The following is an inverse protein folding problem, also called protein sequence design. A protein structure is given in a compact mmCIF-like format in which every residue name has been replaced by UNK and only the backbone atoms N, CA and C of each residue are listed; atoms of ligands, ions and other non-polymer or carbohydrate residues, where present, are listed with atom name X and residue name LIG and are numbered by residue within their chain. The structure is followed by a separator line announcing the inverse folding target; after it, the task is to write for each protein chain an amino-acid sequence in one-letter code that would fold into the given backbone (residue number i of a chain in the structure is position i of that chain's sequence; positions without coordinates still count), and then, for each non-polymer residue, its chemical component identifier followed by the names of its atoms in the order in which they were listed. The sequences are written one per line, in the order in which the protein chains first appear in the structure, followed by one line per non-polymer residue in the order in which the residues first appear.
data_IF_587887238599
#
_entry.id   IF_587887238599
#
_cell.length_a   1.000
_cell.length_b   1.000
_cell.length_c   1.000
_cell.angle_alpha   90.00
_cell.angle_beta   90.00
_cell.angle_gamma   90.00
#
_symmetry.space_group_name_H-M   'P 1'
#
loop_
_entity.id
_entity.type
_entity.pdbx_description
1 polymer ?
#
# COMPACT_ATOMS: atom_id res chain seq x y z
N UNK A 1 -7.53 0.26 8.24
CA UNK A 1 -7.34 -1.23 8.15
C UNK A 1 -5.80 -1.20 7.80
N UNK A 2 -4.92 -1.74 8.85
CA UNK A 2 -3.57 -1.47 8.73
C UNK A 2 -2.89 -2.84 7.52
N UNK A 3 -1.83 -3.03 7.22
CA UNK A 3 -1.10 -4.06 6.66
C UNK A 3 0.44 -3.49 6.82
N UNK A 4 1.51 -4.65 7.20
CA UNK A 4 3.00 -4.67 7.25
C UNK A 4 3.52 -4.35 5.70
N UNK A 5 3.71 -3.16 5.44
CA UNK A 5 4.47 -2.71 4.11
C UNK A 5 5.32 -3.98 3.17
N UNK A 6 5.88 -5.12 3.89
CA UNK A 6 6.57 -5.84 3.42
C UNK A 6 5.30 -7.05 2.65
N UNK A 7 4.21 -7.09 2.93
CA UNK A 7 3.44 -8.09 2.87
C UNK A 7 2.59 -7.40 1.78
N UNK A 8 2.55 -6.62 1.37
CA UNK A 8 1.35 -5.63 0.22
C UNK A 8 2.05 -5.41 -0.65
N UNK A 9 3.62 -4.90 -0.69
CA UNK A 9 4.24 -3.82 -1.58
C UNK A 9 4.63 -4.64 -3.08
N UNK A 10 4.74 -5.94 -2.66
CA UNK A 10 5.26 -6.52 -3.80
C UNK A 10 3.77 -6.78 -5.00
N UNK A 11 2.87 -7.06 -4.18
CA UNK A 11 1.69 -7.44 -4.44
C UNK A 11 1.02 -6.37 -5.48
N UNK A 12 1.21 -5.25 -5.20
CA UNK A 12 0.97 -3.95 -5.91
C UNK A 12 2.08 -3.43 -6.75
N UNK A 13 3.08 -4.44 -6.77
CA UNK A 13 4.23 -4.31 -8.06
C UNK A 13 5.22 -3.29 -7.71
N UNK A 14 5.40 -2.72 -6.14
CA UNK A 14 6.39 -1.75 -5.90
C UNK A 14 7.14 -2.45 -5.04
N UNK A 15 7.97 -1.77 -4.56
CA UNK A 15 9.32 -2.16 -3.79
C UNK A 15 8.98 -1.84 -2.60
N UNK A 16 9.38 -2.44 -1.33
CA UNK A 16 8.73 -1.84 -0.08
C UNK A 16 9.26 -0.24 0.24
N UNK A 17 10.79 -0.35 0.05
CA UNK A 17 11.29 0.84 -0.01
C UNK A 17 10.68 2.15 -0.53
N UNK A 18 9.95 1.89 -1.63
CA UNK A 18 9.41 2.98 -2.60
C UNK A 18 8.00 3.04 -1.84
N UNK A 19 7.19 2.10 -1.87
CA UNK A 19 6.18 2.06 -0.72
C UNK A 19 6.21 3.22 1.09
N UNK A 20 7.42 2.39 1.83
CA UNK A 20 8.05 3.39 2.97
C UNK A 20 8.13 4.86 2.23
N UNK A 21 8.58 5.13 1.31
CA UNK A 21 9.04 6.50 0.84
C UNK A 21 8.01 7.17 0.69
N UNK A 22 6.44 6.54 0.02
CA UNK A 22 5.24 6.94 0.09
C UNK A 22 4.91 7.44 0.97
N UNK A 23 5.03 6.37 2.50
CA UNK A 23 4.51 6.93 3.82
C UNK A 23 5.20 8.00 4.40
N UNK A 24 6.79 8.47 4.36
CA UNK A 24 7.36 8.99 4.50
C UNK A 24 6.98 10.45 3.88
N UNK A 25 7.05 11.15 2.99
CA UNK A 25 6.22 11.80 1.85
C UNK A 25 4.81 11.96 2.42
N UNK A 26 4.15 11.59 2.76
CA UNK A 26 2.67 11.94 3.28
C UNK A 26 1.69 11.60 2.62
N UNK A 27 1.87 11.01 1.27
CA UNK A 27 1.28 10.67 0.20
C UNK A 27 0.77 8.86 0.70
N UNK A 28 1.00 8.50 1.37
CA UNK A 28 0.14 7.12 2.25
C UNK A 28 -0.31 7.46 3.94
N UNK A 29 -0.87 7.30 4.41
CA UNK A 29 -0.88 6.97 5.54
C UNK A 29 0.01 5.61 6.01
N UNK A 30 0.68 5.73 7.03
CA UNK A 30 1.40 4.56 7.67
C UNK A 30 2.30 4.67 8.80
N UNK A 31 3.06 3.87 9.03
CA UNK A 31 4.09 4.03 9.78
C UNK A 31 5.47 3.57 9.97
N UNK A 32 6.59 4.07 9.67
CA UNK A 32 7.95 3.49 9.23
C UNK A 32 9.12 3.20 10.59
N UNK A 33 9.33 2.57 11.30
CA UNK A 33 10.09 3.21 12.49
C UNK A 33 11.36 3.40 12.30
N UNK A 34 12.20 4.07 12.54
CA UNK A 34 13.64 4.19 12.25
C UNK A 34 13.81 4.88 10.62
N UNK A 35 13.02 5.15 9.65
CA UNK A 35 12.56 4.98 8.44
C UNK A 35 12.79 3.82 7.46
N UNK A 36 12.91 2.08 8.54
CA UNK A 36 13.61 0.83 7.40
C UNK A 36 12.04 0.52 7.74
N UNK A 37 12.08 0.09 5.94
CA UNK A 37 10.94 -0.04 5.78
C UNK A 37 10.77 -1.34 6.19
N UNK A 38 11.83 -2.66 5.95
CA UNK A 38 11.64 -3.89 6.49
C UNK A 38 11.59 -3.77 8.12
N UNK A 39 11.55 -2.85 9.16
CA UNK A 39 11.20 -3.22 10.11
C UNK A 39 9.67 -3.79 10.23
N UNK A 40 9.74 -4.63 11.30
CA UNK A 40 8.01 -5.45 11.54
C UNK A 40 7.09 -4.78 11.89
N UNK A 41 7.23 -3.56 12.50
CA UNK A 41 6.28 -2.49 13.19
C UNK A 41 6.24 -1.41 12.00
N UNK A 42 6.97 -1.70 10.42
CA UNK A 42 6.65 -0.38 9.32
C UNK A 42 4.68 -0.88 8.64
N UNK A 43 4.05 -0.70 8.31
CA UNK A 43 2.64 -0.58 8.44
C UNK A 43 2.44 0.68 7.67
N UNK A 44 1.23 0.12 6.85
CA UNK A 44 0.70 1.13 5.72
C UNK A 44 -1.37 0.73 6.13
N UNK A 45 -2.06 2.04 6.06
CA UNK A 45 -3.16 2.01 5.99
C UNK A 45 -4.04 1.50 4.51
N UNK A 46 -4.77 0.69 4.41
CA UNK A 46 -5.33 0.12 3.04
C UNK A 46 -5.76 1.04 2.36
N UNK A 47 -7.03 1.58 2.88
CA UNK A 47 -8.06 2.94 2.34
C UNK A 47 -6.77 4.02 1.92
N UNK A 48 -5.52 4.72 2.17
CA UNK A 48 -5.10 5.54 2.00
C UNK A 48 -4.25 4.89 1.00
N UNK A 49 -3.57 3.89 1.36
CA UNK A 49 -2.99 2.99 0.06
C UNK A 49 -3.68 2.69 -1.42
N UNK A 50 -4.82 2.27 -1.60
CA UNK A 50 -6.46 2.47 -2.44
C UNK A 50 -6.37 3.55 -3.03
N UNK A 51 -6.63 4.91 -2.50
CA UNK A 51 -6.59 6.23 -2.88
C UNK A 51 -5.48 6.55 -3.23
N UNK A 52 -4.38 6.14 -3.21
CA UNK A 52 -3.02 6.92 -3.62
C UNK A 52 -2.37 5.40 -4.99
N UNK A 53 -3.03 4.46 -5.14
CA UNK A 53 -2.74 3.81 -6.11
C UNK A 53 -3.87 4.39 -7.04
N UNK A 54 -5.03 4.18 -7.12
CA UNK A 54 -6.05 5.44 -7.95
C UNK A 54 -5.52 6.57 -8.58
N UNK A 55 -4.98 7.56 -7.92
CA UNK A 55 -4.10 8.93 -7.70
C UNK A 55 -3.22 8.42 -9.00
N UNK A 56 -2.09 7.25 -8.82
CA UNK A 56 -1.25 6.98 -9.76
C UNK A 56 -1.80 6.48 -11.28
N UNK A 57 -2.50 5.72 -11.43
CA UNK A 57 -2.96 5.46 -12.31
C UNK A 57 -4.60 6.73 -12.93
N UNK A 58 -4.91 7.69 -12.16
CA UNK A 58 -5.10 9.04 -13.19
C UNK A 58 -3.92 9.56 -13.48
N UNK A 59 -2.76 9.77 -12.68
CA UNK A 59 -1.64 10.21 -13.75
C UNK A 59 -1.16 10.05 -14.74
N UNK A 60 -1.49 8.25 -14.76
CA UNK A 60 -0.63 7.74 -16.12
C UNK A 60 0.80 7.23 -15.90
N UNK A 61 0.73 7.02 -14.47
CA UNK A 61 2.20 6.27 -13.40
C UNK A 61 1.86 5.25 -13.44
N UNK A 62 0.42 3.96 -13.26
CA UNK A 62 0.09 3.17 -13.33
C UNK A 62 -0.66 2.54 -14.37
N UNK A 63 -0.32 1.62 -15.23
CA UNK A 63 -1.40 0.72 -16.32
C UNK A 63 -2.46 0.16 -15.93
N UNK A 64 -3.49 0.38 -16.65
CA UNK A 64 -4.71 -0.32 -15.90
C UNK A 64 -4.68 -1.59 -15.85
N UNK A 65 -3.95 -2.77 -16.51
CA UNK A 65 -3.88 -3.79 -16.10
C UNK A 65 -3.39 -4.21 -14.46
N UNK A 66 -2.06 -3.18 -14.17
CA UNK A 66 -1.62 -3.07 -13.15
C UNK A 66 -2.89 -2.49 -11.83
N UNK A 67 -3.09 -1.38 -12.41
CA UNK A 67 -4.19 -1.00 -11.49
C UNK A 67 -5.37 -1.84 -11.25
N UNK A 68 -5.92 -2.46 -11.68
CA UNK A 68 -6.80 -3.51 -11.77
C UNK A 68 -6.36 -4.75 -10.88
N UNK A 69 -4.71 -5.18 -11.05
CA UNK A 69 -4.67 -6.26 -9.63
C UNK A 69 -4.26 -5.87 -9.25
N UNK A 70 -4.00 -4.26 -8.62
CA UNK A 70 -3.30 -3.85 -7.59
C UNK A 70 -4.76 -3.66 -6.64
N UNK A 71 -5.58 -2.99 -7.15
CA UNK A 71 -7.04 -2.81 -6.18
C UNK A 71 -7.81 -3.88 -6.30
N UNK A 72 -7.62 -5.31 -6.92
CA UNK A 72 -7.87 -6.88 -6.33
C UNK A 72 -7.50 -7.47 -5.58
N UNK A 73 -6.09 -6.61 -5.22
CA UNK A 73 -5.21 -7.56 -4.13
C UNK A 73 -5.83 -6.35 -2.74
N UNK A 74 -6.03 -5.15 -2.86
CA UNK A 74 -6.30 -4.14 -1.99
C UNK A 74 -7.67 -4.64 -0.83
N UNK A 75 -8.87 -4.78 -2.01
CA UNK A 75 -9.83 -5.44 -1.65
C UNK A 75 -9.85 -6.53 -0.59
N UNK A 76 -9.25 -7.41 -1.49
CA UNK A 76 -8.76 -8.85 -0.82
C UNK A 76 -8.31 -8.80 0.97
N UNK A 77 -7.70 -7.68 0.49
CA UNK A 77 -7.21 -7.51 1.69
C UNK A 77 -8.22 -6.84 3.19
N UNK A 78 -8.42 -5.84 2.26
CA UNK A 78 -10.06 -5.01 3.03
C UNK A 78 -10.94 -6.07 3.16
N UNK A 79 -11.16 -6.74 2.95
CA UNK A 79 -12.67 -8.22 2.93
C UNK A 79 -11.70 -8.91 4.31
N UNK A 80 -10.79 -9.07 4.03
CA UNK A 80 -9.89 -10.09 5.17
C UNK A 80 -9.78 -9.43 6.73
N UNK A 81 -9.44 -8.01 6.47
CA UNK A 81 -9.23 -7.27 7.94
C UNK A 81 -10.38 -6.82 8.32
N UNK A 82 -11.78 -6.35 7.73
CA UNK A 82 -13.22 -6.60 7.88
C UNK A 82 -13.48 -7.54 8.98
N UNK A 83 -13.39 -8.84 8.57
CA UNK A 83 -13.70 -10.41 8.68
C UNK A 83 -13.40 -10.88 10.15
N UNK A 84 -11.76 -10.25 10.34
CA UNK A 84 -11.10 -9.72 11.55
C UNK A 84 -11.76 -9.14 12.98
N UNK A 85 -12.46 -8.88 12.55
CA UNK A 85 -13.58 -7.33 13.66
C UNK A 85 -14.35 -7.85 13.95
#
# INVERSE_FOLDING_TARGET
MKIAIYQIAYRLGMHPKELAKAVLDGDVTGEVPGGNPQAKEAWVDLLSLRNYIEWLHEKGQVDELRYQKSIRHLDAEIGRAKARR
#
